data_IF_916968430601
#
_entry.id   IF_916968430601
#
_cell.length_a   1.000
_cell.length_b   1.000
_cell.length_c   1.000
_cell.angle_alpha   90.00
_cell.angle_beta   90.00
_cell.angle_gamma   90.00
#
_symmetry.space_group_name_H-M   'P 1'
#
loop_
_entity.id
_entity.type
_entity.pdbx_description
1 polymer ?
#
# COMPACT_ATOMS: atom_id res chain seq x y z
N UNK A 1 30.31 29.43 -9.97
CA UNK A 1 28.98 30.13 -10.54
C UNK A 1 28.02 29.49 -9.73
N UNK A 2 26.98 30.48 -9.04
CA UNK A 2 25.77 29.53 -8.46
C UNK A 2 24.74 29.72 -9.71
N UNK A 3 24.46 29.02 -10.80
CA UNK A 3 23.08 29.28 -11.55
C UNK A 3 22.28 28.96 -10.23
N UNK A 4 21.51 30.41 -10.05
CA UNK A 4 20.21 29.88 -9.02
C UNK A 4 19.43 29.04 -10.29
N UNK A 5 19.56 27.61 -8.80
CA UNK A 5 18.55 26.14 -8.99
C UNK A 5 16.87 27.26 -9.46
N UNK A 6 16.30 27.26 -10.39
CA UNK A 6 14.80 27.77 -10.63
C UNK A 6 14.15 26.85 -9.69
N UNK A 7 13.27 27.50 -9.17
CA UNK A 7 12.61 26.72 -8.10
C UNK A 7 11.27 27.71 -8.18
N UNK A 8 9.90 26.25 -8.27
CA UNK A 8 8.77 26.36 -8.52
C UNK A 8 8.26 25.51 -7.93
N UNK A 9 7.28 26.70 -6.95
CA UNK A 9 6.58 26.47 -5.99
C UNK A 9 5.09 25.55 -6.38
N UNK A 10 5.28 24.76 -6.22
CA UNK A 10 3.49 23.45 -6.04
C UNK A 10 2.58 23.50 -4.88
N UNK A 11 1.65 23.40 -5.33
CA UNK A 11 0.69 23.51 -4.34
C UNK A 11 -0.16 22.42 -4.38
N UNK A 12 -0.82 21.97 -3.55
CA UNK A 12 -1.90 19.80 -3.02
C UNK A 12 -2.36 20.47 -1.84
N UNK A 13 -3.21 19.45 -1.99
CA UNK A 13 -4.40 19.14 -0.83
C UNK A 13 -3.16 18.43 -0.12
N UNK A 14 -3.23 18.22 1.14
CA UNK A 14 -2.56 17.16 1.95
C UNK A 14 -3.47 16.83 2.75
N UNK A 15 -3.38 14.98 3.46
CA UNK A 15 -4.17 14.68 4.71
C UNK A 15 -3.35 15.18 5.86
N UNK A 16 -4.15 16.50 7.01
CA UNK A 16 -3.36 16.48 7.64
C UNK A 16 -2.50 16.08 8.71
N UNK A 17 -2.90 15.68 9.82
CA UNK A 17 -2.37 14.14 9.89
C UNK A 17 -1.24 13.98 9.73
N UNK A 18 -1.72 13.27 8.61
CA UNK A 18 0.14 12.99 7.41
C UNK A 18 1.30 14.15 7.46
N UNK A 19 0.42 15.16 7.17
CA UNK A 19 1.53 16.49 6.83
C UNK A 19 2.24 17.04 8.19
N UNK A 20 1.21 16.99 9.38
CA UNK A 20 2.08 17.29 10.75
C UNK A 20 3.05 15.81 10.99
N UNK A 21 2.49 14.53 10.90
CA UNK A 21 3.61 13.44 11.02
C UNK A 21 5.25 13.88 10.18
N UNK A 22 4.58 14.51 8.64
CA UNK A 22 5.83 14.67 8.10
C UNK A 22 6.87 15.58 8.35
N UNK A 23 5.96 16.57 8.51
CA UNK A 23 6.50 17.89 9.48
C UNK A 23 7.94 17.63 10.89
N UNK A 24 7.06 16.95 11.73
CA UNK A 24 7.52 16.53 13.14
C UNK A 24 8.90 15.54 12.47
N UNK A 25 8.83 14.47 11.94
CA UNK A 25 9.98 13.75 11.57
C UNK A 25 10.72 14.56 10.31
N UNK A 26 10.80 15.60 10.03
CA UNK A 26 11.84 16.38 8.74
C UNK A 26 12.05 17.11 10.70
N UNK A 27 11.70 17.64 11.07
CA UNK A 27 12.38 18.39 12.13
C UNK A 27 13.29 17.98 13.08
N UNK A 28 12.58 16.92 13.65
CA UNK A 28 13.30 15.33 14.26
C UNK A 28 14.77 15.14 13.53
N UNK A 29 14.96 15.25 12.22
CA UNK A 29 15.81 15.02 11.74
C UNK A 29 16.74 16.07 10.92
N UNK A 30 16.62 16.78 11.72
CA UNK A 30 17.16 18.37 11.40
C UNK A 30 17.55 18.45 9.97
N UNK A 31 16.35 18.25 8.99
CA UNK A 31 16.24 18.22 7.48
C UNK A 31 15.20 19.56 7.04
N UNK A 32 15.22 19.85 5.82
CA UNK A 32 14.85 21.15 5.46
C UNK A 32 14.08 20.44 4.64
N UNK A 33 12.76 20.24 5.25
CA UNK A 33 11.44 19.51 4.14
C UNK A 33 10.93 19.77 2.73
N UNK A 34 11.22 20.63 2.31
CA UNK A 34 10.79 21.13 1.26
C UNK A 34 11.99 20.55 0.21
N UNK A 35 13.60 20.85 0.43
CA UNK A 35 14.26 20.62 0.03
C UNK A 35 14.51 18.71 -0.01
N UNK A 36 14.37 18.10 1.28
CA UNK A 36 14.21 16.77 1.13
C UNK A 36 13.56 16.21 0.46
N UNK A 37 11.84 16.92 0.33
CA UNK A 37 11.06 16.29 -0.75
C UNK A 37 11.22 16.25 -1.87
N UNK A 38 12.46 17.60 -2.32
CA UNK A 38 12.42 17.71 -3.68
C UNK A 38 13.37 16.74 -4.03
N UNK A 39 14.24 16.09 -3.16
CA UNK A 39 15.33 14.86 -3.92
C UNK A 39 14.42 13.59 -3.82
N UNK A 40 13.76 13.38 -3.28
CA UNK A 40 12.16 12.20 -3.08
C UNK A 40 11.88 12.40 -4.50
N UNK A 41 10.79 13.55 -4.51
CA UNK A 41 10.08 13.59 -5.69
C UNK A 41 11.50 13.10 -7.10
N UNK A 42 12.23 14.15 -7.14
CA UNK A 42 12.84 13.47 -8.10
C UNK A 42 13.50 12.03 -8.53
N UNK A 43 13.32 11.37 -7.65
CA UNK A 43 13.68 9.93 -7.89
C UNK A 43 12.39 9.54 -7.95
N UNK A 44 11.27 9.69 -7.56
CA UNK A 44 9.91 8.97 -7.36
C UNK A 44 8.60 9.34 -8.31
N UNK A 45 8.97 10.49 -9.05
CA UNK A 45 8.26 10.74 -10.33
C UNK A 45 8.69 9.73 -11.38
N UNK A 46 10.04 9.69 -11.67
CA UNK A 46 10.38 8.34 -12.59
C UNK A 46 10.04 7.27 -12.66
N UNK A 47 10.32 6.96 -10.83
CA UNK A 47 10.37 5.70 -10.99
C UNK A 47 8.25 4.89 -11.05
N UNK A 48 7.91 5.83 -10.60
CA UNK A 48 6.17 5.77 -10.92
C UNK A 48 5.96 5.49 -12.21
N UNK A 49 6.73 6.25 -13.48
CA UNK A 49 6.57 5.78 -14.64
C UNK A 49 6.94 4.42 -14.92
N UNK A 50 8.07 4.28 -15.01
CA UNK A 50 8.86 3.03 -15.07
C UNK A 50 8.53 1.80 -14.05
N UNK A 51 7.39 2.05 -12.86
CA UNK A 51 7.02 0.77 -13.17
C UNK A 51 5.51 0.53 -13.16
N UNK A 52 4.98 1.51 -13.81
CA UNK A 52 3.24 1.70 -14.45
C UNK A 52 4.09 0.84 -16.28
N UNK A 53 4.93 1.11 -16.27
CA UNK A 53 5.37 0.22 -17.62
C UNK A 53 4.34 0.71 -18.91
N UNK A 54 3.81 1.59 -18.92
CA UNK A 54 3.14 2.35 -19.58
C UNK A 54 1.81 2.17 -19.25
N UNK A 55 1.25 1.72 -18.11
CA UNK A 55 0.16 1.40 -18.04
C UNK A 55 -0.55 3.36 -17.40
N UNK A 56 -2.11 3.49 -17.10
CA UNK A 56 -2.38 4.61 -16.39
C UNK A 56 -3.97 3.88 -16.47
N UNK A 57 -4.31 4.81 -14.97
CA UNK A 57 -5.88 4.77 -14.91
C UNK A 57 -6.33 4.74 -15.68
N UNK A 58 -7.73 4.53 -15.90
CA UNK A 58 -8.63 4.79 -16.85
C UNK A 58 -9.11 6.04 -15.89
N UNK A 59 -10.04 7.16 -16.37
CA UNK A 59 -10.92 8.12 -16.23
C UNK A 59 -11.75 7.78 -14.93
N UNK A 60 -12.66 6.38 -14.50
CA UNK A 60 -13.25 6.14 -13.75
C UNK A 60 -12.20 5.90 -12.43
N UNK A 61 -11.20 5.19 -12.65
CA UNK A 61 -9.93 4.73 -11.50
C UNK A 61 -9.55 6.25 -11.09
N UNK A 62 -9.33 7.11 -11.89
CA UNK A 62 -8.69 8.30 -11.58
C UNK A 62 -9.68 9.10 -10.68
N UNK A 63 -11.04 9.33 -11.33
CA UNK A 63 -11.72 9.94 -10.39
C UNK A 63 -12.32 9.20 -9.42
N UNK A 64 -11.91 7.95 -8.96
CA UNK A 64 -12.24 7.51 -7.94
C UNK A 64 -11.24 7.11 -6.75
N UNK A 65 -10.56 7.34 -7.28
CA UNK A 65 -9.14 7.22 -6.40
C UNK A 65 -9.04 8.83 -5.91
N UNK A 66 -9.42 10.26 -6.70
CA UNK A 66 -9.50 11.39 -5.76
C UNK A 66 -10.31 11.66 -5.53
N UNK A 67 -11.64 10.54 -5.61
CA UNK A 67 -12.75 10.84 -4.46
C UNK A 67 -12.55 10.33 -3.19
N UNK A 68 -11.49 9.05 -2.95
CA UNK A 68 -11.13 8.59 -1.66
C UNK A 68 -10.73 9.64 -1.23
N UNK A 69 -9.18 10.15 -1.91
CA UNK A 69 -8.57 11.02 -1.46
C UNK A 69 -9.19 12.12 -0.57
N UNK A 70 -10.46 13.47 -1.07
CA UNK A 70 -11.56 13.75 -0.69
C UNK A 70 -12.33 13.28 0.70
N UNK A 71 -12.66 12.19 1.09
CA UNK A 71 -13.27 11.37 1.84
C UNK A 71 -12.27 11.30 3.00
N UNK A 72 -10.78 11.41 3.56
CA UNK A 72 -10.32 11.32 4.40
C UNK A 72 -10.21 12.35 5.43
N UNK A 73 -11.21 13.69 5.07
CA UNK A 73 -11.77 14.70 6.08
C UNK A 73 -10.04 15.12 6.00
N UNK A 74 -10.06 17.08 6.46
CA UNK A 74 -9.05 17.31 6.76
C UNK A 74 -7.74 17.67 5.79
N UNK A 75 -8.47 17.90 5.09
CA UNK A 75 -7.30 18.20 3.65
C UNK A 75 -7.16 19.71 4.54
N UNK A 76 -5.09 19.64 3.92
CA UNK A 76 -5.05 21.38 3.87
C UNK A 76 -4.02 21.69 3.04
N UNK A 77 -3.98 23.12 2.82
CA UNK A 77 -3.68 23.18 0.97
C UNK A 77 -1.83 23.11 1.49
N UNK A 78 -0.85 22.73 1.04
CA UNK A 78 0.11 22.98 1.94
C UNK A 78 1.19 23.42 0.33
N UNK A 79 2.00 24.08 0.18
CA UNK A 79 2.88 24.60 -1.12
C UNK A 79 4.74 23.61 -0.79
N UNK A 80 5.21 23.73 -1.48
CA UNK A 80 6.63 22.93 -1.61
C UNK A 80 7.39 23.67 -2.56
N UNK A 81 8.31 24.17 -2.27
CA UNK A 81 9.14 24.90 -2.89
C UNK A 81 10.12 24.05 -3.77
N UNK A 82 10.13 23.82 -5.07
CA UNK A 82 11.38 22.62 -5.32
C UNK A 82 11.77 22.65 -6.63
N UNK A 83 13.01 22.20 -7.25
CA UNK A 83 13.57 22.46 -8.29
C UNK A 83 12.48 22.56 -9.44
N UNK A 84 13.00 23.35 -10.45
CA UNK A 84 12.18 23.22 -11.51
C UNK A 84 11.90 22.08 -12.32
N UNK A 85 12.81 21.32 -12.78
CA UNK A 85 12.96 20.66 -13.56
C UNK A 85 12.10 19.36 -12.60
N UNK A 86 12.23 19.08 -10.74
CA UNK A 86 11.45 18.39 -10.16
C UNK A 86 9.85 18.30 -10.40
N UNK A 87 9.69 19.72 -10.21
CA UNK A 87 8.19 19.96 -10.49
C UNK A 87 7.57 19.57 -11.78
N UNK A 88 8.36 20.02 -12.68
CA UNK A 88 7.75 19.56 -13.95
C UNK A 88 7.89 18.12 -14.35
N UNK A 89 8.53 17.01 -14.13
CA UNK A 89 8.57 15.65 -13.77
C UNK A 89 7.84 15.17 -13.03
N UNK A 90 7.04 15.54 -11.72
CA UNK A 90 6.28 15.43 -11.15
C UNK A 90 4.47 15.40 -12.02
N UNK A 91 4.63 16.79 -12.64
CA UNK A 91 3.41 17.07 -13.33
C UNK A 91 3.44 16.27 -14.28
N UNK A 92 3.76 15.87 -15.12
CA UNK A 92 4.28 15.04 -16.03
C UNK A 92 3.99 13.14 -15.67
N UNK A 93 4.82 12.96 -14.89
CA UNK A 93 4.29 11.75 -14.60
C UNK A 93 3.08 11.31 -13.73
N UNK A 94 2.29 12.50 -13.44
CA UNK A 94 0.94 12.52 -13.02
C UNK A 94 0.54 12.25 -14.47
N UNK A 95 0.35 13.01 -15.06
CA UNK A 95 -0.09 13.13 -16.39
C UNK A 95 -0.17 12.09 -17.26
N UNK A 96 0.83 11.52 -17.36
CA UNK A 96 1.37 10.19 -18.39
C UNK A 96 0.17 8.75 -17.51
N UNK A 97 0.35 9.02 -16.01
CA UNK A 97 -0.42 7.80 -15.47
C UNK A 97 -1.36 8.39 -15.31
N UNK A 98 -1.94 9.22 -15.75
CA UNK A 98 -3.64 9.98 -15.97
C UNK A 98 -4.12 9.56 -14.26
N UNK A 99 -3.07 10.42 -13.14
CA UNK A 99 -3.24 10.52 -11.56
C UNK A 99 -3.71 11.69 -11.39
N UNK A 100 -4.15 11.86 -10.14
CA UNK A 100 -4.47 13.31 -9.97
C UNK A 100 -2.96 13.50 -8.78
N UNK A 101 -2.06 14.58 -9.17
CA UNK A 101 -0.79 14.88 -8.32
C UNK A 101 -0.96 14.74 -6.79
N UNK A 102 -2.38 15.47 -6.19
CA UNK A 102 -2.05 15.33 -4.91
C UNK A 102 -2.05 14.18 -4.05
N UNK A 103 -2.77 12.79 -5.10
CA UNK A 103 -2.06 11.39 -4.66
C UNK A 103 -1.60 10.92 -4.61
N UNK A 104 -0.77 11.51 -5.85
CA UNK A 104 0.60 10.86 -5.92
C UNK A 104 1.56 11.57 -4.65
N UNK A 105 1.57 13.26 -4.09
CA UNK A 105 2.11 13.40 -3.25
C UNK A 105 1.61 13.04 -1.74
N UNK A 106 0.44 12.92 -1.37
CA UNK A 106 0.41 11.95 -0.34
C UNK A 106 0.70 10.87 0.06
N UNK A 107 0.67 9.93 -0.85
CA UNK A 107 1.73 8.51 -1.17
C UNK A 107 2.87 8.72 -0.96
N UNK A 108 3.64 9.26 -1.35
CA UNK A 108 4.59 9.56 -1.43
C UNK A 108 5.55 9.71 0.37
N UNK A 109 4.69 10.81 0.65
CA UNK A 109 4.70 11.49 2.01
C UNK A 109 4.51 10.51 2.77
N UNK A 110 3.33 9.57 2.61
CA UNK A 110 2.85 8.34 3.44
C UNK A 110 4.03 7.83 3.68
N UNK A 111 4.49 7.27 2.45
CA UNK A 111 5.70 5.91 2.52
C UNK A 111 7.19 6.12 3.79
N UNK A 112 7.60 7.91 3.24
CA UNK A 112 8.73 8.12 3.97
C UNK A 112 7.93 8.55 5.64
N UNK A 113 6.76 8.22 6.12
CA UNK A 113 6.34 8.28 7.86
C UNK A 113 6.07 7.27 8.61
N UNK A 114 5.46 6.37 6.97
CA UNK A 114 4.62 4.95 7.87
C UNK A 114 5.45 4.08 8.21
N UNK A 115 4.76 3.48 9.53
CA UNK A 115 6.37 2.33 10.35
C UNK A 115 6.00 1.10 9.29
N UNK A 116 7.21 0.19 8.92
CA UNK A 116 7.07 -0.89 8.23
C UNK A 116 5.99 -2.20 8.93
N UNK A 117 5.46 -2.02 9.84
CA UNK A 117 4.35 -3.29 10.26
C UNK A 117 3.02 -2.50 9.61
N UNK A 118 2.82 -1.31 9.23
CA UNK A 118 1.33 -0.85 8.84
C UNK A 118 1.58 -1.06 7.18
N UNK A 119 2.66 -0.97 7.04
CA UNK A 119 2.61 -1.59 5.34
C UNK A 119 2.62 -3.14 5.19
N UNK A 120 3.57 -3.88 5.98
CA UNK A 120 3.34 -5.32 6.41
C UNK A 120 2.06 -5.63 6.19
N UNK A 121 0.82 -4.92 6.84
CA UNK A 121 -0.37 -5.86 7.56
C UNK A 121 -1.36 -4.72 6.10
N UNK A 122 -1.23 -4.05 5.48
CA UNK A 122 -1.36 -3.45 4.02
C UNK A 122 -0.99 -4.34 2.79
N UNK A 123 -0.03 -4.93 2.65
CA UNK A 123 0.28 -5.82 1.74
C UNK A 123 0.56 -7.31 1.75
N UNK A 124 0.16 -7.99 3.05
CA UNK A 124 -0.04 -9.40 3.88
C UNK A 124 1.78 -9.85 3.35
N UNK A 125 2.27 -8.97 3.89
CA UNK A 125 3.99 -9.54 3.61
C UNK A 125 4.88 -9.50 4.85
N UNK A 126 5.37 -10.04 5.36
CA UNK A 126 6.20 -9.78 6.63
C UNK A 126 7.81 -9.67 5.95
N UNK A 127 8.21 -8.20 6.36
CA UNK A 127 9.77 -8.03 5.51
C UNK A 127 10.96 -8.36 5.84
N UNK A 128 10.96 -9.09 7.68
CA UNK A 128 11.98 -10.04 7.88
C UNK A 128 11.84 -10.90 7.18
N UNK A 129 11.50 -11.64 6.39
CA UNK A 129 11.78 -12.66 5.46
C UNK A 129 12.48 -12.47 4.45
N UNK A 130 12.67 -11.28 3.70
CA UNK A 130 13.44 -10.53 2.84
C UNK A 130 14.16 -10.07 3.44
N UNK A 131 14.94 -9.98 4.84
CA UNK A 131 16.18 -9.54 5.15
C UNK A 131 17.71 -10.00 4.07
N UNK A 132 18.17 -10.51 3.67
CA UNK A 132 19.09 -10.82 2.68
C UNK A 132 18.88 -9.87 1.31
N UNK A 133 17.93 -9.82 0.83
CA UNK A 133 17.17 -9.22 -0.25
C UNK A 133 17.68 -7.35 -0.32
N UNK A 134 16.86 -7.35 1.00
CA UNK A 134 17.15 -5.82 1.60
C UNK A 134 18.32 -5.53 1.89
N UNK A 135 19.84 -6.48 2.17
CA UNK A 135 20.87 -5.93 2.22
C UNK A 135 22.20 -6.33 1.61
N UNK A 136 21.58 -7.18 0.17
CA UNK A 136 22.50 -7.43 -1.19
C UNK A 136 22.82 -6.31 -1.80
N UNK A 137 21.74 -5.39 -1.12
CA UNK A 137 22.06 -4.00 -2.24
C UNK A 137 22.83 -2.78 -0.69
N UNK A 138 23.16 -3.30 0.18
CA UNK A 138 24.17 -2.81 1.06
C UNK A 138 25.00 -2.00 1.00
N UNK A 139 25.67 -1.29 0.22
CA UNK A 139 27.30 -0.75 0.27
C UNK A 139 26.94 0.17 0.96
N UNK A 140 25.35 1.12 1.36
CA UNK A 140 25.44 2.32 1.83
C UNK A 140 25.71 2.25 4.08
N UNK A 141 25.92 0.67 4.46
CA UNK A 141 26.68 0.72 6.02
C UNK A 141 27.65 0.70 5.93
N UNK A 142 29.12 0.69 4.84
CA UNK A 142 30.14 0.73 4.57
C UNK A 142 30.38 1.99 4.79
N UNK A 143 29.90 2.77 4.32
CA UNK A 143 29.90 4.45 3.75
C UNK A 143 29.44 5.39 5.18
N UNK A 144 28.52 4.83 6.18
CA UNK A 144 27.72 5.17 6.72
C UNK A 144 29.08 4.98 8.11
N UNK A 145 29.81 4.00 8.21
CA UNK A 145 30.83 3.91 9.33
C UNK A 145 31.88 4.35 8.67
N UNK A 146 32.80 4.43 7.75
CA UNK A 146 34.08 4.85 7.48
C UNK A 146 34.63 6.21 6.86
N UNK A 147 33.14 6.75 5.99
CA UNK A 147 33.26 7.90 5.48
C UNK A 147 32.69 9.24 6.94
N UNK A 148 33.02 10.21 5.99
CA UNK A 148 32.57 11.40 6.83
C UNK A 148 30.81 11.32 6.78
N UNK A 149 30.17 11.69 7.61
CA UNK A 149 28.83 11.29 8.17
C UNK A 149 27.66 12.37 7.80
N UNK A 150 28.49 13.49 7.32
CA UNK A 150 27.30 14.14 6.54
C UNK A 150 27.45 14.12 5.05
N UNK A 151 28.51 13.27 4.26
CA UNK A 151 28.29 12.79 3.12
C UNK A 151 27.60 11.74 2.99
N UNK A 152 27.94 10.51 4.03
CA UNK A 152 27.43 9.24 4.47
C UNK A 152 25.57 9.88 4.36
N UNK A 153 25.43 10.79 5.08
CA UNK A 153 23.50 10.97 5.16
C UNK A 153 23.48 11.55 3.58
N UNK A 154 23.92 12.21 3.13
CA UNK A 154 23.62 13.26 1.75
C UNK A 154 23.56 12.22 0.82
N UNK A 155 24.75 10.81 1.03
CA UNK A 155 24.42 10.11 0.16
C UNK A 155 23.19 9.01 0.20
N UNK A 156 22.97 8.67 1.63
CA UNK A 156 21.56 8.13 1.83
C UNK A 156 20.37 8.87 1.30
N UNK A 157 20.38 10.14 1.02
CA UNK A 157 19.67 10.74 0.73
C UNK A 157 19.41 10.95 -0.59
N UNK A 158 20.12 10.81 -1.02
CA UNK A 158 20.28 10.77 -2.50
C UNK A 158 20.24 9.62 -3.17
N UNK A 159 20.21 7.94 -2.88
CA UNK A 159 19.61 7.05 -3.64
C UNK A 159 18.53 6.88 -3.42
N UNK A 160 17.90 5.52 -3.72
CA UNK A 160 15.91 5.26 -3.53
C UNK A 160 16.11 5.36 -2.31
N UNK A 161 14.81 5.91 -1.51
CA UNK A 161 14.76 6.61 -0.12
C UNK A 161 13.32 5.42 -0.06
N UNK A 162 13.31 4.19 -0.90
CA UNK A 162 12.22 3.33 -0.50
C UNK A 162 12.88 2.07 -1.84
N UNK A 163 14.73 1.81 -1.53
CA UNK A 163 15.48 0.62 -1.59
C UNK A 163 14.63 -0.27 -1.40
N UNK A 164 14.49 -0.56 0.40
CA UNK A 164 14.07 -1.22 0.95
C UNK A 164 12.86 -1.93 0.56
N UNK A 165 11.79 -1.26 0.27
CA UNK A 165 10.75 -1.66 0.26
C UNK A 165 10.42 -2.01 -1.03
N UNK A 166 11.12 -1.75 -2.33
CA UNK A 166 10.90 -2.43 -3.65
C UNK A 166 11.39 -3.27 -3.65
N UNK A 167 12.66 -3.69 -2.88
CA UNK A 167 13.10 -5.36 -2.82
C UNK A 167 12.64 -6.10 -2.42
N UNK A 168 11.89 -5.88 -1.17
CA UNK A 168 10.91 -6.53 -0.64
C UNK A 168 10.10 -6.73 -1.60
N UNK A 169 9.14 -6.20 -2.15
CA UNK A 169 7.96 -6.28 -3.19
C UNK A 169 8.99 -7.09 -4.48
N UNK A 170 9.42 -6.75 -5.19
CA UNK A 170 10.57 -7.58 -6.04
C UNK A 170 10.23 -9.06 -5.85
N UNK A 171 10.73 -8.99 -4.52
CA UNK A 171 10.99 -10.74 -3.78
C UNK A 171 9.63 -11.01 -3.30
N UNK A 172 9.07 -10.42 -3.26
CA UNK A 172 7.59 -11.03 -3.34
C UNK A 172 6.61 -11.73 -4.49
N UNK A 173 6.86 -10.85 -5.04
CA UNK A 173 6.09 -11.03 -6.70
C UNK A 173 7.03 -10.50 -7.60
N UNK A 174 7.60 -11.91 -8.01
CA UNK A 174 8.69 -12.38 -9.40
C UNK A 174 8.14 -12.11 -10.50
N UNK A 175 6.65 -12.39 -10.80
CA UNK A 175 6.02 -12.66 -11.84
C UNK A 175 5.64 -10.94 -12.53
N UNK A 176 5.28 -9.55 -11.55
CA UNK A 176 5.20 -8.70 -11.99
C UNK A 176 6.20 -7.52 -11.27
N UNK A 177 7.57 -8.75 -11.08
CA UNK A 177 8.74 -7.66 -10.28
C UNK A 177 7.84 -6.54 -9.43
N UNK A 178 6.85 -6.57 -8.64
CA UNK A 178 6.86 -5.88 -7.52
C UNK A 178 6.87 -4.16 -7.47
N UNK A 179 6.11 -3.86 -8.71
CA UNK A 179 6.37 -2.35 -8.54
C UNK A 179 5.83 -1.59 -6.80
N UNK A 180 6.61 -0.54 -6.32
CA UNK A 180 5.87 0.31 -5.01
C UNK A 180 4.48 0.74 -5.64
N UNK A 181 4.69 1.68 -6.77
CA UNK A 181 3.08 2.25 -7.08
C UNK A 181 2.18 1.46 -7.84
N UNK A 182 2.38 0.09 -8.05
CA UNK A 182 1.30 -1.16 -8.13
C UNK A 182 0.63 -1.57 -7.05
N UNK A 183 1.05 -1.33 -5.90
CA UNK A 183 0.45 -1.55 -4.63
C UNK A 183 -0.36 -1.03 -4.31
N UNK A 184 -1.84 -0.98 -3.94
CA UNK A 184 -3.26 -0.68 -3.71
C UNK A 184 -2.73 -0.27 -1.91
N UNK A 185 -3.28 0.77 -1.56
CA UNK A 185 -3.37 1.14 -0.41
C UNK A 185 -4.97 1.42 -0.17
N UNK A 186 -4.95 0.46 1.42
CA UNK A 186 -6.62 0.70 1.98
C UNK A 186 -7.20 -0.74 1.12
N UNK A 187 -8.40 -0.33 1.20
CA UNK A 187 -9.49 -1.20 0.44
C UNK A 187 -10.36 -0.70 -0.60
N UNK A 188 -9.41 -0.21 -1.59
CA UNK A 188 -10.97 0.37 -2.76
C UNK A 188 -11.81 0.13 -3.24
N UNK A 189 -11.83 -1.26 -3.01
CA UNK A 189 -13.44 -1.92 -3.29
C UNK A 189 -14.42 -2.21 -2.39
N UNK A 190 -13.87 -1.56 -0.79
CA UNK A 190 -14.92 -1.68 0.25
C UNK A 190 -15.51 -0.37 0.16
N UNK A 191 -16.66 -0.63 1.13
CA UNK A 191 -17.88 0.83 1.40
C UNK A 191 -16.95 1.88 2.20
N UNK A 192 -17.17 2.82 1.86
CA UNK A 192 -16.46 4.11 2.35
C UNK A 192 -15.85 4.04 3.72
N UNK A 193 -15.99 3.98 4.77
CA UNK A 193 -15.71 3.95 6.12
C UNK A 193 -14.52 2.28 6.09
N UNK A 194 -14.39 1.69 5.08
CA UNK A 194 -13.27 0.28 5.04
C UNK A 194 -12.57 1.00 3.93
N UNK A 195 -12.43 2.09 3.46
CA UNK A 195 -11.47 2.29 1.90
C UNK A 195 -10.14 2.72 2.80
N UNK A 196 -10.13 3.27 3.73
CA UNK A 196 -8.90 3.64 4.64
C UNK A 196 -8.23 4.47 3.55
N UNK A 197 -7.23 4.14 3.52
CA UNK A 197 -5.95 4.76 2.46
C UNK A 197 -5.73 4.64 0.90
N UNK A 198 -7.03 4.64 0.55
CA UNK A 198 -7.49 4.28 -1.25
C UNK A 198 -7.39 5.36 -1.65
N UNK A 199 -7.50 6.66 -1.18
CA UNK A 199 -7.04 8.08 -1.43
C UNK A 199 -5.67 8.04 -2.02
N UNK A 200 -4.74 7.12 -1.66
CA UNK A 200 -3.50 7.32 -1.74
C UNK A 200 -2.86 6.07 -2.57
N UNK A 201 -3.35 5.51 -3.34
CA UNK A 201 -3.43 4.50 -4.26
C UNK A 201 -2.96 5.22 -5.72
N UNK A 202 -1.88 4.90 -6.02
CA UNK A 202 -1.43 5.46 -7.98
C UNK A 202 -1.65 4.72 -8.89
N UNK A 203 -2.25 3.48 -8.92
CA UNK A 203 -2.61 2.99 -9.68
C UNK A 203 -3.74 1.70 -9.45
N UNK A 204 -4.80 1.65 -9.97
CA UNK A 204 -5.87 1.45 -9.45
C UNK A 204 -6.21 -0.01 -10.83
N UNK A 205 -6.53 -0.72 -11.17
CA UNK A 205 -7.33 -1.55 -12.12
C UNK A 205 -8.87 -1.39 -12.01
N UNK A 206 -9.69 -1.05 -13.60
CA UNK A 206 -11.15 -1.00 -13.13
C UNK A 206 -11.94 -1.89 -12.60
N UNK A 207 -11.66 -3.31 -12.36
CA UNK A 207 -12.49 -4.12 -11.29
C UNK A 207 -12.39 -3.84 -10.04
N UNK A 208 -11.38 -3.15 -9.37
CA UNK A 208 -12.00 -2.67 -8.41
C UNK A 208 -12.42 -1.40 -7.98
N UNK A 209 -12.90 -0.44 -9.50
CA UNK A 209 -13.91 0.24 -9.57
C UNK A 209 -15.27 0.53 -9.48
N UNK A 210 -15.65 0.83 -8.34
CA UNK A 210 -17.06 0.42 -8.41
C UNK A 210 -17.79 1.39 -9.43
N UNK A 211 -18.45 0.62 -10.04
CA UNK A 211 -19.85 0.77 -11.29
C UNK A 211 -18.97 1.02 -12.84
N UNK A 212 -18.07 0.46 -12.77
CA UNK A 212 -17.13 -0.17 -13.83
C UNK A 212 -17.97 -1.77 -14.53
N UNK A 213 -17.90 -1.77 -15.53
CA UNK A 213 -17.86 -2.83 -16.68
C UNK A 213 -17.37 -4.38 -15.80
N UNK A 214 -16.13 -3.87 -16.24
CA UNK A 214 -14.99 -4.80 -15.19
C UNK A 214 -15.62 -5.52 -13.71
N UNK A 215 -15.32 -4.46 -12.74
CA UNK A 215 -16.29 -4.75 -11.39
C UNK A 215 -17.30 -4.80 -11.62
N UNK A 216 -18.40 -4.65 -11.88
CA UNK A 216 -19.56 -5.31 -12.46
C UNK A 216 -19.67 -6.98 -12.45
N UNK A 217 -18.76 -7.32 -13.66
CA UNK A 217 -18.69 -9.09 -13.90
C UNK A 217 -17.60 -9.31 -12.65
N UNK A 218 -16.71 -8.88 -12.27
CA UNK A 218 -16.40 -9.52 -11.19
C UNK A 218 -17.32 -9.78 -9.88
N UNK A 219 -18.07 -8.81 -9.09
CA UNK A 219 -19.25 -8.96 -8.53
C UNK A 219 -20.07 -9.98 -9.11
N UNK A 220 -20.42 -10.11 -9.93
CA UNK A 220 -21.22 -11.47 -10.40
C UNK A 220 -20.60 -12.82 -10.50
N UNK A 221 -19.18 -12.71 -10.84
CA UNK A 221 -18.82 -14.20 -10.73
C UNK A 221 -18.03 -14.38 -9.05
N UNK A 222 -18.44 -13.95 -8.38
CA UNK A 222 -18.17 -13.82 -7.07
C UNK A 222 -19.60 -14.03 -6.38
N UNK A 223 -20.38 -13.70 -6.74
CA UNK A 223 -21.77 -14.30 -6.34
C UNK A 223 -22.16 -15.91 -7.24
N UNK A 224 -21.94 -15.82 -8.07
CA UNK A 224 -22.03 -17.24 -8.91
C UNK A 224 -21.38 -18.41 -8.04
N UNK A 225 -19.76 -18.16 -7.14
CA UNK A 225 -19.46 -18.72 -6.99
C UNK A 225 -19.29 -19.02 -5.10
N UNK A 226 -20.04 -18.11 -4.48
CA UNK A 226 -20.91 -18.06 -3.78
C UNK A 226 -21.77 -19.10 -3.46
N UNK A 227 -22.50 -19.12 -5.00
CA UNK A 227 -24.16 -20.06 -4.92
C UNK A 227 -23.75 -21.84 -4.99
N UNK A 228 -22.31 -21.55 -5.71
CA UNK A 228 -21.72 -22.71 -5.37
C UNK A 228 -21.55 -23.80 -4.67
N UNK A 229 -20.32 -22.41 -3.41
CA UNK A 229 -20.31 -23.34 -2.56
C UNK A 229 -21.26 -23.23 -1.06
N UNK A 230 -22.51 -22.92 -1.65
CA UNK A 230 -24.01 -22.77 -0.40
C UNK A 230 -24.18 -24.23 -0.96
N UNK A 231 -23.99 -24.45 -2.27
CA UNK A 231 -24.80 -26.31 -2.58
C UNK A 231 -24.04 -27.05 -2.43
N UNK A 232 -22.73 -26.98 -2.91
CA UNK A 232 -21.99 -28.16 -2.15
C UNK A 232 -21.77 -28.29 -0.36
N UNK A 233 -22.31 -26.88 -0.17
CA UNK A 233 -22.10 -27.36 1.73
C UNK A 233 -23.35 -27.76 2.23
N UNK A 234 -24.42 -27.40 1.10
CA UNK A 234 -25.98 -28.22 1.85
C UNK A 234 -26.25 -29.67 1.21
N UNK A 235 -25.38 -29.78 0.41
CA UNK A 235 -25.22 -31.21 0.11
C UNK A 235 -24.85 -31.96 1.12
N UNK A 236 -23.30 -31.80 1.55
CA UNK A 236 -22.66 -32.34 2.35
C UNK A 236 -23.30 -32.06 4.61
N UNK A 237 -24.13 -31.26 4.25
CA UNK A 237 -24.99 -31.42 5.21
C UNK A 237 -26.24 -32.35 5.01
N UNK A 238 -26.54 -32.32 4.21
CA UNK A 238 -27.79 -33.48 4.40
C UNK A 238 -27.53 -35.18 3.75
N UNK A 239 -25.78 -35.24 4.55
CA UNK A 239 -25.56 -36.59 4.44
C UNK A 239 -25.63 -37.57 5.49
N UNK A 240 -25.74 -36.34 6.63
CA UNK A 240 -25.70 -37.25 8.04
C UNK A 240 -27.12 -37.76 8.67
N UNK A 241 -27.73 -39.09 7.94
CA UNK A 241 -29.01 -39.80 8.39
C UNK A 241 -28.06 -40.70 9.58
N UNK A 242 -29.06 -40.37 10.61
CA UNK A 242 -29.11 -40.58 11.96
C UNK A 242 -29.18 -42.07 12.01
N UNK A 243 -28.25 -42.85 12.08
CA UNK A 243 -28.08 -44.30 12.40
C UNK A 243 -28.22 -44.40 14.17
N UNK A 244 -29.68 -45.01 13.52
CA UNK A 244 -30.27 -45.17 15.00
C UNK A 244 -29.81 -46.42 16.03
N UNK A 245 -29.02 -45.93 17.04
CA UNK A 245 -28.01 -46.69 17.65
C UNK A 245 -29.20 -47.87 18.28
N UNK A 246 -29.32 -49.53 18.50
CA UNK A 246 -30.04 -50.17 18.81
C UNK A 246 -29.93 -50.07 20.75
N UNK A 247 -31.31 -49.98 20.83
CA UNK A 247 -31.89 -50.31 22.29
C UNK A 247 -31.33 -51.29 22.95
N UNK A 248 -30.36 -51.17 23.63
CA UNK A 248 -30.27 -51.90 25.10
C UNK A 248 -31.21 -52.37 25.75
N UNK A 249 -31.92 -54.14 25.66
CA UNK A 249 -32.53 -54.27 26.71
C UNK A 249 -31.73 -54.34 28.11
N UNK A 250 -32.14 -53.61 28.98
CA UNK A 250 -32.17 -53.99 30.80
C UNK A 250 -32.77 -55.45 30.87
N UNK A 251 -32.24 -56.44 31.30
CA UNK A 251 -32.71 -57.30 32.39
C UNK A 251 -32.41 -56.87 33.66
N UNK A 252 -33.33 -57.32 34.57
CA UNK A 252 -33.88 -57.57 36.25
C UNK A 252 -33.02 -58.40 36.60
N UNK A 253 -32.73 -58.18 37.80
CA UNK A 253 -32.36 -59.19 38.97
C UNK A 253 -30.61 -59.38 39.26
N UNK A 254 -29.89 -59.72 40.36
CA UNK A 254 -30.58 -60.09 41.64
C UNK A 254 -29.26 -59.78 42.06
N UNK A 255 -29.37 -59.19 43.83
CA UNK A 255 -29.06 -59.59 45.01
C UNK A 255 -27.65 -60.15 44.96
N UNK A 256 -26.54 -59.93 45.78
CA UNK A 256 -26.42 -60.14 47.08
C UNK A 256 -25.73 -59.14 48.10
N UNK A 257 -25.20 -58.65 49.37
CA UNK A 257 -25.01 -57.95 50.29
C UNK A 257 -23.71 -58.83 50.70
N UNK A 258 -22.52 -58.44 51.08
CA UNK A 258 -22.13 -59.05 52.44
C UNK A 258 -20.56 -58.00 52.31
N UNK A 259 -19.68 -57.14 53.15
CA UNK A 259 -20.39 -57.19 54.66
C UNK A 259 -18.82 -57.12 54.99
N UNK A 260 -18.50 -55.92 56.33
CA UNK A 260 -17.43 -56.08 56.58
C UNK A 260 -16.55 -54.50 56.17
#
# INVERSE_FOLDING_TARGET
MKTAEDKRKISVQMWAPLLHKFNELCNKACLNRDAYFDLVLDHEAPMLLSELAGRKNSAAARKYVKRCLLELQDLRPVSFNLRRSTAEAVDRACDEANLWRDVFINRVAYLLVVRTSSLESQWDIEFKHYRDEIFEDGWEIKRLLLGPRLLAIADFLGDDPFAGIRAVLRAADRDTGGGLHLQPLGMPGAVREQRGLAGFTTYLEDEFVPGTEPNAAQARMVEVLLETLREEGAERSGGTAVRKSPKAKRSKGSSRRVGA
#
